data_IF_429272932693
#
_entry.id   IF_429272932693
#
_cell.length_a   1.000
_cell.length_b   1.000
_cell.length_c   1.000
_cell.angle_alpha   90.00
_cell.angle_beta   90.00
_cell.angle_gamma   90.00
#
_symmetry.space_group_name_H-M   'P 1'
#
loop_
_entity.id
_entity.type
_entity.pdbx_description
1 polymer ?
#
# COMPACT_ATOMS: atom_id res chain seq x y z
N UNK A 1 12.64 -10.80 -5.43
CA UNK A 1 12.03 -9.90 -4.62
C UNK A 1 12.47 -10.10 -3.43
N UNK A 2 12.40 -8.92 -2.56
CA UNK A 2 12.81 -9.16 -1.47
C UNK A 2 12.05 -9.31 -0.05
N UNK A 3 12.73 -10.50 1.04
CA UNK A 3 11.88 -11.23 1.64
C UNK A 3 11.25 -9.58 3.35
N UNK A 4 11.54 -8.76 2.91
CA UNK A 4 11.33 -7.53 3.66
C UNK A 4 9.87 -6.75 3.48
N UNK A 5 9.36 -7.47 2.24
CA UNK A 5 8.03 -6.96 1.39
C UNK A 5 7.17 -7.90 1.65
N UNK A 6 7.71 -9.39 1.61
CA UNK A 6 6.54 -10.33 1.49
C UNK A 6 6.63 -10.75 2.85
N UNK A 7 7.60 -11.00 3.61
CA UNK A 7 7.12 -11.70 5.26
C UNK A 7 5.97 -10.60 5.61
N UNK A 8 5.93 -9.60 6.17
CA UNK A 8 5.01 -8.44 6.75
C UNK A 8 3.81 -9.16 6.13
N UNK A 9 3.67 -9.31 4.56
CA UNK A 9 2.30 -9.61 4.00
C UNK A 9 1.85 -10.97 4.22
N UNK A 10 2.73 -11.89 4.59
CA UNK A 10 2.78 -13.23 4.69
C UNK A 10 2.10 -13.49 6.48
N UNK A 11 2.53 -12.23 7.18
CA UNK A 11 2.66 -12.69 8.83
C UNK A 11 0.97 -12.00 8.44
N UNK A 12 0.83 -10.88 7.49
CA UNK A 12 -0.81 -10.27 7.78
C UNK A 12 -1.99 -11.17 7.38
N UNK A 13 -1.34 -12.27 5.86
CA UNK A 13 -2.36 -12.91 5.60
C UNK A 13 -2.57 -14.39 6.06
N UNK A 14 -1.52 -14.49 7.00
CA UNK A 14 -2.01 -15.90 7.76
C UNK A 14 -2.96 -15.66 8.80
N UNK A 15 -2.66 -14.70 9.46
CA UNK A 15 -3.95 -13.63 10.34
C UNK A 15 -5.15 -14.32 10.08
N UNK A 16 -5.59 -14.17 9.00
CA UNK A 16 -6.79 -14.38 7.89
C UNK A 16 -6.77 -15.93 7.42
N UNK A 17 -6.06 -16.56 7.42
CA UNK A 17 -6.21 -18.05 6.82
C UNK A 17 -6.07 -17.82 5.53
N UNK A 18 -5.24 -16.81 5.14
CA UNK A 18 -4.71 -16.71 3.34
C UNK A 18 -3.75 -17.80 3.69
N UNK A 19 -3.53 -18.21 2.36
CA UNK A 19 -1.98 -18.46 1.48
C UNK A 19 -1.19 -17.82 0.71
N UNK A 20 -0.57 -16.50 1.39
CA UNK A 20 0.12 -16.21 0.37
C UNK A 20 0.36 -16.22 -0.76
N UNK A 21 1.25 -17.27 -0.70
CA UNK A 21 1.64 -18.14 -1.97
C UNK A 21 1.19 -18.46 -3.18
N UNK A 22 -0.02 -19.34 -2.38
CA UNK A 22 -1.41 -19.97 -3.39
C UNK A 22 -1.65 -18.20 -4.25
N UNK A 23 -1.98 -17.25 -3.50
CA UNK A 23 -2.59 -15.85 -4.05
C UNK A 23 -1.37 -15.45 -5.10
N UNK A 24 -0.26 -15.43 -5.06
CA UNK A 24 1.31 -14.69 -5.84
C UNK A 24 0.87 -15.64 -6.81
N UNK A 25 1.14 -16.86 -7.02
CA UNK A 25 1.19 -18.01 -8.07
C UNK A 25 -0.61 -17.42 -8.94
N UNK A 26 -1.56 -17.33 -8.34
CA UNK A 26 -2.53 -16.83 -9.20
C UNK A 26 -2.42 -15.07 -9.68
N UNK A 27 -1.59 -14.14 -9.19
CA UNK A 27 -1.67 -13.29 -9.47
C UNK A 27 -0.75 -13.48 -11.07
N UNK A 28 0.60 -14.37 -10.62
CA UNK A 28 1.91 -14.79 -11.63
C UNK A 28 0.92 -15.20 -13.20
N UNK A 29 0.42 -16.82 -12.63
CA UNK A 29 -0.55 -17.23 -13.80
C UNK A 29 -0.87 -16.21 -14.75
N UNK A 30 -1.96 -15.60 -14.30
CA UNK A 30 -2.42 -14.27 -14.91
C UNK A 30 -1.92 -13.66 -15.59
N UNK A 31 -0.54 -13.40 -15.57
CA UNK A 31 0.32 -12.60 -16.16
C UNK A 31 1.45 -13.20 -17.58
N UNK A 32 1.67 -14.89 -16.90
CA UNK A 32 2.32 -15.44 -17.51
C UNK A 32 1.69 -16.31 -18.47
N UNK A 33 0.32 -16.34 -18.38
CA UNK A 33 0.14 -17.92 -18.89
C UNK A 33 0.38 -19.41 -19.06
N UNK A 34 1.27 -19.27 -18.00
CA UNK A 34 1.77 -20.40 -17.32
C UNK A 34 1.46 -21.19 -16.09
N UNK A 35 1.48 -22.44 -15.55
CA UNK A 35 1.43 -22.53 -14.49
C UNK A 35 2.79 -23.50 -14.11
N UNK A 36 3.72 -23.91 -15.03
CA UNK A 36 4.78 -24.74 -14.33
C UNK A 36 6.13 -23.98 -14.36
N UNK A 37 6.02 -22.88 -14.62
CA UNK A 37 7.81 -22.27 -14.79
C UNK A 37 7.49 -20.92 -13.23
N UNK A 38 8.75 -21.22 -12.22
CA UNK A 38 8.75 -20.40 -11.67
C UNK A 38 9.30 -18.72 -12.20
N UNK A 39 8.44 -17.78 -12.59
CA UNK A 39 8.93 -16.52 -13.05
C UNK A 39 9.31 -15.49 -11.82
N UNK A 40 10.31 -14.36 -12.29
CA UNK A 40 10.74 -13.52 -11.53
C UNK A 40 9.21 -12.87 -10.98
N UNK A 41 8.92 -12.53 -9.93
CA UNK A 41 8.42 -11.59 -9.71
C UNK A 41 8.26 -9.67 -9.83
N UNK A 42 7.37 -9.34 -10.23
CA UNK A 42 7.46 -7.89 -10.73
C UNK A 42 6.61 -7.06 -10.00
N UNK A 43 7.54 -5.75 -9.79
CA UNK A 43 6.62 -4.87 -9.25
C UNK A 43 5.17 -4.60 -9.39
N UNK A 44 4.92 -5.19 -11.01
CA UNK A 44 3.15 -5.01 -10.94
C UNK A 44 2.39 -6.35 -10.23
N UNK A 45 3.43 -7.61 -10.03
CA UNK A 45 2.58 -8.54 -9.43
C UNK A 45 2.30 -8.58 -7.80
N UNK A 46 3.19 -7.58 -7.07
CA UNK A 46 3.44 -6.98 -6.03
C UNK A 46 1.60 -6.08 -5.55
N UNK A 47 1.81 -5.29 -6.80
CA UNK A 47 0.68 -4.67 -6.81
C UNK A 47 -0.84 -5.44 -7.15
N UNK A 48 -0.81 -5.80 -7.97
CA UNK A 48 -1.88 -6.77 -8.13
C UNK A 48 -1.82 -7.80 -6.80
N UNK A 49 -1.16 -8.63 -6.20
CA UNK A 49 -1.37 -9.33 -5.16
C UNK A 49 -1.98 -8.14 -3.81
N UNK A 50 -1.64 -6.79 -4.03
CA UNK A 50 -2.21 -6.35 -2.48
C UNK A 50 -3.55 -6.14 -2.88
N UNK A 51 -4.07 -5.57 -4.26
CA UNK A 51 -5.38 -5.93 -4.75
C UNK A 51 -6.34 -7.01 -4.57
N UNK A 52 -6.02 -8.47 -4.55
CA UNK A 52 -6.25 -9.04 -4.35
C UNK A 52 -6.46 -9.19 -2.71
N UNK A 53 -5.35 -9.21 -2.22
CA UNK A 53 -5.68 -9.66 -0.56
C UNK A 53 -6.92 -8.47 0.24
N UNK A 54 -6.77 -7.43 -0.30
CA UNK A 54 -7.77 -6.35 -0.28
C UNK A 54 -9.11 -6.85 -0.06
N UNK A 55 -9.40 -7.54 -1.43
CA UNK A 55 -10.19 -7.77 -2.22
C UNK A 55 -10.95 -9.40 -1.10
N UNK A 56 -9.84 -10.29 -0.93
CA UNK A 56 -10.25 -11.16 0.63
C UNK A 56 -10.11 -11.04 1.93
N UNK A 57 -9.67 -10.04 2.10
CA UNK A 57 -9.53 -9.47 3.65
C UNK A 57 -10.22 -8.48 3.72
N UNK A 58 -11.29 -8.00 2.47
CA UNK A 58 -12.71 -6.72 2.64
C UNK A 58 -12.03 -6.00 3.68
N UNK A 59 -10.96 -5.33 3.42
CA UNK A 59 -10.45 -4.38 3.13
C UNK A 59 -9.00 -4.11 3.11
N UNK A 60 -8.66 -2.72 2.50
CA UNK A 60 -7.74 -1.83 1.72
C UNK A 60 -6.22 -1.80 2.73
N UNK A 61 -6.11 -2.34 4.09
CA UNK A 61 -4.77 -2.31 4.31
C UNK A 61 -4.45 -3.59 4.83
N UNK A 62 -4.89 -4.82 4.11
CA UNK A 62 -4.31 -5.81 4.24
C UNK A 62 -3.78 -6.37 4.92
N UNK A 63 -3.98 -6.19 6.45
CA UNK A 63 -4.28 -6.39 7.69
C UNK A 63 -2.74 -5.77 8.15
N UNK A 64 -2.54 -4.79 7.52
CA UNK A 64 -1.23 -3.78 7.52
C UNK A 64 -1.42 -3.07 8.39
N UNK A 65 -2.94 -2.69 9.18
CA UNK A 65 -3.05 -1.68 10.33
C UNK A 65 -4.49 -1.88 11.10
N UNK A 66 -4.33 -2.00 12.44
CA UNK A 66 -4.94 -2.13 13.06
C UNK A 66 -6.06 -0.96 12.86
N UNK A 67 -6.36 -0.30 12.09
CA UNK A 67 -7.35 0.89 11.61
C UNK A 67 -7.62 0.17 9.99
N UNK A 68 -8.45 -0.37 9.77
CA UNK A 68 -8.74 -1.10 8.72
C UNK A 68 -9.73 -0.17 8.23
N UNK A 69 -9.24 0.11 6.11
CA UNK A 69 -10.04 1.07 5.65
C UNK A 69 -10.84 0.11 5.06
N UNK A 70 -11.84 1.03 4.57
CA UNK A 70 -13.19 0.18 4.13
C UNK A 70 -12.90 -0.47 2.31
N UNK A 71 -13.62 -1.38 1.40
CA UNK A 71 -13.30 -1.33 0.22
C UNK A 71 -13.86 0.00 -0.46
N UNK A 72 -12.86 0.70 -1.60
CA UNK A 72 -13.78 1.86 -2.19
C UNK A 72 -12.66 3.61 -1.36
N UNK A 73 -12.32 3.01 0.08
CA UNK A 73 -11.45 4.08 0.46
C UNK A 73 -10.36 4.92 -0.04
N UNK A 74 -9.42 3.94 -0.88
CA UNK A 74 -8.28 4.30 -1.43
C UNK A 74 -9.18 4.93 -3.00
N UNK A 75 -10.09 4.61 -3.83
CA UNK A 75 -10.43 5.41 -4.97
C UNK A 75 -11.36 6.35 -4.46
N UNK A 76 -11.73 6.66 -3.03
CA UNK A 76 -12.56 7.71 -2.72
C UNK A 76 -11.36 9.06 -2.55
N UNK A 77 -10.39 8.88 -1.87
CA UNK A 77 -9.05 9.71 -2.00
C UNK A 77 -8.65 10.29 -3.33
N UNK A 78 -8.57 9.19 -4.09
CA UNK A 78 -8.25 9.74 -5.42
C UNK A 78 -9.24 10.31 -6.06
N UNK A 79 -10.32 9.80 -6.08
CA UNK A 79 -11.66 11.01 -6.70
C UNK A 79 -11.55 12.45 -6.35
N UNK A 80 -11.27 12.58 -4.87
CA UNK A 80 -10.54 13.91 -4.80
C UNK A 80 -9.38 14.34 -5.05
N UNK A 81 -8.53 14.00 -5.01
CA UNK A 81 -7.49 14.34 -5.75
C UNK A 81 -7.39 14.70 -7.36
N UNK A 82 -7.93 14.17 -7.75
CA UNK A 82 -8.27 13.83 -9.41
C UNK A 82 -9.16 15.70 -9.66
N UNK A 83 -9.60 16.00 -9.03
CA UNK A 83 -10.20 17.44 -9.15
C UNK A 83 -8.86 18.67 -8.87
N UNK A 84 -7.65 18.47 -8.69
CA UNK A 84 -7.03 19.24 -8.70
C UNK A 84 -6.03 19.83 -9.69
N UNK A 85 -6.24 20.96 -9.86
CA UNK A 85 -5.84 21.77 -10.71
C UNK A 85 -4.21 22.27 -11.22
N UNK A 86 -3.45 21.07 -9.56
CA UNK A 86 -1.62 22.01 -9.49
C UNK A 86 -1.40 20.66 -8.89
N UNK A 87 -0.71 20.09 -8.90
CA UNK A 87 0.28 18.99 -8.24
C UNK A 87 0.41 19.36 -6.79
N UNK A 88 0.75 20.73 -6.54
CA UNK A 88 0.41 20.49 -4.87
C UNK A 88 -0.57 20.53 -4.22
N UNK A 89 -1.79 20.84 -4.98
CA UNK A 89 -3.61 20.85 -4.40
C UNK A 89 -4.24 19.25 -4.60
N UNK A 90 -3.12 18.41 -5.52
CA UNK A 90 -3.45 17.09 -5.32
C UNK A 90 -2.73 16.30 -4.16
N UNK A 91 -1.66 16.70 -4.19
CA UNK A 91 -0.93 15.64 -3.03
C UNK A 91 -1.28 16.16 -1.31
N UNK A 92 -2.04 17.41 -1.46
CA UNK A 92 -2.20 17.89 0.04
C UNK A 92 -3.91 16.95 0.02
N UNK A 93 -4.79 17.24 -1.18
CA UNK A 93 -5.98 16.35 -0.63
C UNK A 93 -5.85 14.68 -0.56
N UNK A 94 -4.45 14.32 -1.37
CA UNK A 94 -4.17 12.87 -0.84
C UNK A 94 -4.01 12.85 0.27
N UNK A 95 -2.76 13.67 1.31
CA UNK A 95 -2.20 13.24 2.32
C UNK A 95 -3.58 13.69 3.22
N UNK A 96 -4.33 15.04 3.00
CA UNK A 96 -5.26 15.09 4.11
C UNK A 96 -5.89 14.02 4.19
N UNK A 97 -6.83 13.57 2.88
CA UNK A 97 -7.32 12.27 2.69
C UNK A 97 -7.64 10.91 3.80
N UNK A 98 -5.78 10.50 3.43
CA UNK A 98 -5.17 9.15 4.26
C UNK A 98 -5.44 9.85 5.24
N UNK A 99 -5.13 10.81 6.15
CA UNK A 99 -4.89 11.17 7.55
C UNK A 99 -6.45 11.12 8.08
N UNK A 100 -7.27 12.10 7.20
CA UNK A 100 -9.28 11.89 7.93
C UNK A 100 -9.10 10.26 7.91
N UNK A 101 -9.03 9.28 6.82
CA UNK A 101 -9.09 7.76 7.28
C UNK A 101 -8.47 7.23 8.32
N UNK A 102 -6.97 7.37 8.19
CA UNK A 102 -6.58 6.65 9.48
C UNK A 102 -7.20 7.26 10.64
N UNK A 103 -7.44 8.64 10.63
CA UNK A 103 -7.73 9.32 11.90
C UNK A 103 -6.75 9.97 12.80
N UNK A 104 -5.48 10.27 11.95
CA UNK A 104 -4.23 10.94 12.74
C UNK A 104 -3.69 11.71 11.47
N UNK A 105 -2.22 12.43 11.65
CA UNK A 105 -1.41 13.20 10.54
C UNK A 105 -0.81 12.49 10.13
N UNK A 106 -0.58 11.25 9.32
CA UNK A 106 0.95 10.50 9.22
C UNK A 106 1.41 11.54 7.90
N UNK A 107 0.82 12.02 6.66
CA UNK A 107 1.34 12.51 5.95
C UNK A 107 1.40 14.18 5.71
N UNK A 108 2.35 14.68 5.24
CA UNK A 108 2.51 15.77 5.76
C UNK A 108 3.01 16.35 3.83
N UNK A 109 2.37 17.63 3.59
CA UNK A 109 2.35 18.41 2.75
C UNK A 109 3.39 19.74 2.87
N UNK A 110 5.10 20.10 2.86
CA UNK A 110 5.33 21.44 3.12
C UNK A 110 6.05 21.65 1.94
N UNK A 111 5.74 22.99 1.77
CA UNK A 111 6.69 23.98 0.63
C UNK A 111 7.66 24.28 1.39
N UNK A 112 9.06 24.26 0.57
CA UNK A 112 10.26 24.95 1.29
C UNK A 112 11.04 25.52 -0.07
N UNK A 113 11.03 26.64 0.21
CA UNK A 113 11.24 27.43 -1.33
C UNK A 113 10.87 27.28 -2.79
N UNK A 114 11.89 26.78 -3.57
CA UNK A 114 10.76 26.15 -4.66
C UNK A 114 10.69 24.36 -4.41
N UNK A 115 10.93 23.67 -3.62
CA UNK A 115 10.86 22.52 -3.06
C UNK A 115 9.38 22.28 -2.83
N UNK A 116 8.29 21.04 -3.19
CA UNK A 116 7.21 20.17 -2.71
C UNK A 116 7.76 19.05 -2.24
N UNK A 117 7.70 18.96 -1.03
CA UNK A 117 8.11 17.85 -0.04
C UNK A 117 6.69 17.07 0.35
N UNK A 118 6.60 15.92 0.02
CA UNK A 118 5.35 14.93 0.62
C UNK A 118 6.65 14.23 1.93
N UNK A 119 6.50 14.32 2.75
CA UNK A 119 6.92 13.94 4.38
C UNK A 119 5.96 13.27 5.13
N UNK A 120 6.39 11.63 5.26
CA UNK A 120 5.49 10.59 6.24
C UNK A 120 6.13 10.28 7.27
N UNK A 121 5.29 10.93 8.34
CA UNK A 121 5.45 10.26 10.19
C UNK A 121 4.68 9.57 10.73
N UNK A 122 5.22 8.22 10.40
CA UNK A 122 4.67 7.11 10.82
C UNK A 122 4.88 6.29 12.09
N UNK A 123 6.31 7.48 12.87
CA UNK A 123 6.43 6.81 13.86
C UNK A 123 5.07 6.09 14.97
N UNK A 124 4.16 6.22 14.84
CA UNK A 124 3.11 6.12 15.79
C UNK A 124 1.90 5.22 15.04
N UNK A 125 2.65 4.91 13.68
CA UNK A 125 1.21 4.19 12.95
C UNK A 125 1.09 2.95 13.26
N UNK A 126 -0.32 2.74 13.49
CA UNK A 126 -1.08 1.39 13.94
C UNK A 126 -0.62 0.30 13.36
N UNK A 127 0.62 -0.05 13.63
CA UNK A 127 0.87 -1.71 12.62
C UNK A 127 0.51 -2.80 13.56
N UNK A 128 -0.29 -3.53 12.79
CA UNK A 128 -0.56 -5.08 13.92
C UNK A 128 0.68 -5.84 14.63
N UNK A 129 1.80 -6.26 14.09
CA UNK A 129 3.15 -6.90 14.62
C UNK A 129 3.80 -5.66 14.12
N UNK A 130 5.22 -5.94 15.08
CA UNK A 130 6.92 -5.28 14.90
C UNK A 130 7.57 -5.80 13.23
N UNK A 131 7.28 -4.42 12.90
CA UNK A 131 8.12 -4.47 11.28
C UNK A 131 9.91 -3.95 12.08
N UNK A 132 10.64 -5.04 11.03
CA UNK A 132 12.24 -4.07 10.96
C UNK A 132 12.46 -2.60 10.38
N UNK A 133 13.27 -1.91 10.18
CA UNK A 133 13.22 -0.44 9.62
C UNK A 133 13.45 -1.12 8.39
N UNK A 134 13.90 -2.40 8.11
CA UNK A 134 13.94 -2.37 6.38
C UNK A 134 12.73 -2.88 5.61
N UNK A 135 11.75 -3.86 6.57
CA UNK A 135 10.29 -4.06 6.35
C UNK A 135 9.66 -2.76 5.85
N UNK A 136 9.60 -1.77 7.23
CA UNK A 136 8.77 -0.52 7.30
C UNK A 136 9.16 0.05 6.02
N UNK A 137 10.72 0.48 5.72
CA UNK A 137 11.07 1.17 4.32
C UNK A 137 10.58 0.78 3.53
N UNK A 138 9.99 -0.60 3.13
CA UNK A 138 9.84 -0.84 1.78
C UNK A 138 8.65 -1.11 1.56
N UNK A 139 7.84 -1.07 2.71
CA UNK A 139 6.49 -0.71 2.60
C UNK A 139 5.99 0.27 2.39
N UNK A 140 7.08 1.78 2.81
CA UNK A 140 6.40 3.16 2.37
C UNK A 140 7.12 3.28 0.92
N UNK A 141 7.91 2.57 0.44
CA UNK A 141 8.21 2.86 -1.32
C UNK A 141 6.96 2.39 -1.52
N UNK A 142 6.57 1.19 -1.27
CA UNK A 142 5.60 0.77 -2.58
C UNK A 142 4.53 1.79 -2.37
N UNK A 143 3.65 2.23 -0.95
CA UNK A 143 3.15 3.42 -0.68
C UNK A 143 3.05 4.67 -1.94
N UNK A 144 4.84 5.21 -1.36
CA UNK A 144 4.94 5.98 -2.56
C UNK A 144 4.59 6.11 -4.10
N UNK A 145 5.39 4.52 -4.63
CA UNK A 145 4.77 3.93 -5.39
C UNK A 145 3.68 3.71 -6.07
N UNK A 146 2.44 3.44 -5.26
CA UNK A 146 1.23 3.48 -5.53
C UNK A 146 0.51 5.20 -5.81
N UNK A 147 1.37 5.97 -5.03
CA UNK A 147 0.28 7.40 -4.98
C UNK A 147 0.72 7.87 -6.44
N UNK A 148 2.13 7.14 -7.40
CA UNK A 148 2.53 8.13 -8.30
C UNK A 148 2.48 7.40 -9.74
N UNK A 149 2.02 6.43 -9.74
CA UNK A 149 0.85 5.35 -10.36
C UNK A 149 -0.36 5.54 -11.54
#
# INVERSE_FOLDING_TARGET
>A
MDDSLFEPLSRAASTSGIDLAAVLRDVQRRRTGNDDEPAPVLVSDYFRLLGKLADLTSEETVRMSRRPLLPGAFHFVMSQAAGSKRFDGMLRKFANGFNLLHGRVYNHVVTQGDKLIYAIDNTDFPTPFELTDRQFHSFLECIVILMHT
#
